data_IF_096158870395
#
_entry.id   IF_096158870395
#
_cell.length_a   1.000
_cell.length_b   1.000
_cell.length_c   1.000
_cell.angle_alpha   90.00
_cell.angle_beta   90.00
_cell.angle_gamma   90.00
#
_symmetry.space_group_name_H-M   'P 1'
#
loop_
_entity.id
_entity.type
_entity.pdbx_description
1 polymer ?
2 water ?
#
# COMPACT_ATOMS: atom_id res chain seq x y z
N UNK A 1 -23.36 27.41 10.54
CA UNK A 1 -22.05 28.04 10.56
C UNK A 1 -21.81 28.84 9.28
N UNK A 2 -21.58 30.14 9.41
CA UNK A 2 -21.34 30.98 8.25
C UNK A 2 -19.85 31.06 7.92
N UNK A 3 -19.49 31.83 6.90
CA UNK A 3 -18.14 31.80 6.34
C UNK A 3 -17.05 32.30 7.26
N UNK A 4 -17.31 33.37 8.02
CA UNK A 4 -16.28 33.93 8.90
C UNK A 4 -15.87 32.91 9.95
N UNK A 5 -16.87 32.22 10.48
CA UNK A 5 -16.65 31.24 11.53
C UNK A 5 -15.85 30.09 10.92
N UNK A 6 -16.08 29.83 9.64
CA UNK A 6 -15.32 28.81 8.90
C UNK A 6 -13.87 29.23 8.68
N UNK A 7 -13.63 30.50 8.34
CA UNK A 7 -12.27 30.98 8.10
C UNK A 7 -11.49 30.85 9.40
N UNK A 8 -12.15 31.19 10.52
CA UNK A 8 -11.46 31.12 11.81
C UNK A 8 -11.20 29.70 12.30
N UNK A 9 -12.22 28.85 12.22
CA UNK A 9 -12.11 27.43 12.55
C UNK A 9 -11.01 26.76 11.69
N UNK A 10 -11.08 26.99 10.38
CA UNK A 10 -10.16 26.35 9.45
C UNK A 10 -8.74 26.81 9.65
N UNK A 11 -8.57 28.10 9.95
CA UNK A 11 -7.24 28.66 10.13
C UNK A 11 -6.61 28.10 11.40
N UNK A 12 -7.40 28.08 12.48
CA UNK A 12 -6.93 27.45 13.72
C UNK A 12 -6.63 25.96 13.52
N UNK A 13 -7.37 25.30 12.64
CA UNK A 13 -7.15 23.86 12.37
C UNK A 13 -5.86 23.66 11.59
N UNK A 14 -5.58 24.58 10.67
CA UNK A 14 -4.31 24.57 9.96
C UNK A 14 -3.15 24.73 10.94
N UNK A 15 -3.28 25.69 11.86
CA UNK A 15 -2.25 25.88 12.90
C UNK A 15 -2.10 24.63 13.76
N UNK A 16 -3.24 24.05 14.11
CA UNK A 16 -3.27 22.86 14.95
C UNK A 16 -2.52 21.71 14.29
N UNK A 17 -2.70 21.56 12.99
CA UNK A 17 -2.11 20.43 12.29
C UNK A 17 -0.62 20.66 12.06
N UNK A 18 -0.27 21.87 11.64
CA UNK A 18 1.13 22.19 11.42
C UNK A 18 1.91 21.93 12.70
N UNK A 19 1.32 22.32 13.82
CA UNK A 19 2.05 22.19 15.08
C UNK A 19 1.99 20.76 15.65
N UNK A 20 0.96 19.99 15.29
CA UNK A 20 0.95 18.56 15.59
C UNK A 20 2.06 17.84 14.84
N UNK A 21 2.21 18.15 13.56
CA UNK A 21 3.20 17.45 12.74
C UNK A 21 4.65 17.86 13.00
N UNK A 22 4.91 19.14 13.19
CA UNK A 22 6.28 19.58 13.44
C UNK A 22 6.82 19.02 14.77
N UNK A 23 5.93 18.92 15.75
CA UNK A 23 6.30 18.48 17.09
C UNK A 23 6.06 17.00 17.45
N UNK A 24 5.70 16.19 16.46
CA UNK A 24 5.24 14.81 16.68
C UNK A 24 6.19 13.82 17.37
N UNK A 25 7.50 13.97 17.26
CA UNK A 25 8.34 12.97 17.92
C UNK A 25 8.45 13.21 19.44
N UNK A 26 7.89 14.32 19.91
CA UNK A 26 7.80 14.60 21.35
C UNK A 26 6.74 13.77 22.07
N UNK A 27 5.81 13.18 21.31
CA UNK A 27 4.76 12.32 21.86
C UNK A 27 5.10 10.86 21.68
N UNK A 28 4.69 10.02 22.64
CA UNK A 28 4.81 8.58 22.45
C UNK A 28 4.09 8.16 21.16
N UNK A 29 4.76 7.36 20.32
CA UNK A 29 4.16 6.92 19.06
C UNK A 29 2.96 5.99 19.30
N UNK A 30 3.09 5.07 20.26
CA UNK A 30 2.00 4.19 20.68
C UNK A 30 1.20 4.81 21.82
N UNK A 31 -0.13 4.62 21.78
CA UNK A 31 -1.02 5.26 22.74
C UNK A 31 -1.01 4.52 24.08
N UNK A 32 -1.26 5.22 25.18
CA UNK A 32 -1.54 4.54 26.43
C UNK A 32 -2.98 4.84 26.81
N UNK A 33 -3.87 3.91 26.45
CA UNK A 33 -5.30 3.97 26.76
C UNK A 33 -5.73 2.53 26.60
N UNK A 34 -6.89 2.21 27.15
CA UNK A 34 -7.39 0.85 27.10
C UNK A 34 -8.58 0.85 26.16
N UNK A 35 -8.87 -0.31 25.54
CA UNK A 35 -10.05 -0.40 24.71
C UNK A 35 -11.26 0.06 25.50
N UNK A 36 -12.04 0.97 24.91
CA UNK A 36 -13.24 1.48 25.56
C UNK A 36 -13.03 2.85 26.16
N UNK A 37 -11.79 3.35 26.16
CA UNK A 37 -11.51 4.64 26.80
C UNK A 37 -12.41 5.75 26.22
N UNK A 38 -12.55 5.79 24.90
CA UNK A 38 -13.27 6.88 24.26
C UNK A 38 -14.77 6.78 24.51
N UNK A 39 -15.31 5.58 24.36
CA UNK A 39 -16.73 5.37 24.60
C UNK A 39 -17.11 6.03 25.93
N UNK A 40 -16.25 5.86 26.94
CA UNK A 40 -16.51 6.39 28.28
C UNK A 40 -16.43 7.93 28.38
N UNK A 41 -15.63 8.55 27.53
CA UNK A 41 -15.44 10.01 27.58
C UNK A 41 -16.54 10.80 26.88
N UNK A 42 -17.27 10.17 25.96
CA UNK A 42 -18.16 10.92 25.08
C UNK A 42 -19.62 10.64 25.37
N UNK A 43 -20.45 11.68 25.22
CA UNK A 43 -21.88 11.54 25.43
C UNK A 43 -22.42 10.38 24.61
N UNK A 44 -23.66 9.99 24.88
CA UNK A 44 -24.26 8.86 24.19
C UNK A 44 -25.29 9.31 23.16
N UNK A 45 -25.50 10.63 23.07
CA UNK A 45 -26.37 11.23 22.06
C UNK A 45 -25.65 12.44 21.47
N UNK A 46 -25.97 12.81 20.24
CA UNK A 46 -25.38 14.02 19.69
C UNK A 46 -25.98 15.21 20.40
N UNK A 47 -25.23 16.32 20.52
CA UNK A 47 -25.82 17.44 21.24
C UNK A 47 -27.00 17.96 20.43
N UNK A 48 -28.02 18.48 21.11
CA UNK A 48 -29.19 19.00 20.43
C UNK A 48 -28.93 20.37 19.81
N UNK A 49 -28.29 21.24 20.58
CA UNK A 49 -27.88 22.54 20.08
C UNK A 49 -26.44 22.48 19.57
N UNK A 50 -26.08 23.39 18.67
CA UNK A 50 -24.71 23.41 18.10
C UNK A 50 -23.62 23.75 19.12
N UNK A 51 -22.54 22.98 19.15
CA UNK A 51 -21.37 23.32 19.97
C UNK A 51 -20.38 24.26 19.30
N UNK A 52 -19.64 25.01 20.11
CA UNK A 52 -18.60 25.92 19.60
C UNK A 52 -17.41 25.16 19.07
N UNK A 53 -16.90 25.58 17.91
CA UNK A 53 -15.79 24.88 17.27
C UNK A 53 -14.49 24.96 18.08
N UNK A 54 -14.39 25.93 18.99
CA UNK A 54 -13.21 26.00 19.87
C UNK A 54 -13.26 24.84 20.85
N UNK A 55 -14.45 24.54 21.35
CA UNK A 55 -14.65 23.44 22.28
C UNK A 55 -14.36 22.11 21.61
N UNK A 56 -14.81 21.97 20.36
CA UNK A 56 -14.58 20.74 19.61
C UNK A 56 -13.09 20.58 19.34
N UNK A 57 -12.47 21.64 18.83
CA UNK A 57 -11.04 21.62 18.56
C UNK A 57 -10.21 21.28 19.81
N UNK A 58 -10.60 21.82 20.96
CA UNK A 58 -9.91 21.50 22.21
C UNK A 58 -10.11 20.05 22.59
N UNK A 59 -11.31 19.54 22.28
CA UNK A 59 -11.57 18.12 22.51
C UNK A 59 -10.70 17.24 21.61
N UNK A 60 -10.32 17.71 20.43
CA UNK A 60 -9.47 16.86 19.60
C UNK A 60 -8.26 16.43 20.43
N UNK A 61 -7.56 17.41 20.99
CA UNK A 61 -6.36 17.17 21.79
C UNK A 61 -6.67 16.43 23.08
N UNK A 62 -7.75 16.81 23.75
CA UNK A 62 -8.09 16.13 24.99
C UNK A 62 -8.45 14.64 24.83
N UNK A 63 -9.47 14.36 24.03
CA UNK A 63 -9.95 12.97 23.90
C UNK A 63 -9.65 12.13 22.64
N UNK A 64 -9.19 12.76 21.57
CA UNK A 64 -8.91 12.00 20.34
C UNK A 64 -7.46 11.58 20.29
N UNK A 65 -6.57 12.57 20.35
CA UNK A 65 -5.14 12.34 20.25
C UNK A 65 -4.60 11.24 21.18
N UNK A 66 -5.06 11.20 22.44
CA UNK A 66 -4.55 10.11 23.29
C UNK A 66 -4.86 8.72 22.71
N UNK A 67 -5.85 8.63 21.84
CA UNK A 67 -6.23 7.35 21.26
C UNK A 67 -5.66 7.15 19.87
N UNK A 68 -4.64 7.93 19.54
CA UNK A 68 -3.98 7.73 18.25
C UNK A 68 -2.63 7.02 18.37
N UNK A 69 -2.40 6.10 17.44
CA UNK A 69 -1.05 5.65 17.12
C UNK A 69 -0.52 6.62 16.08
N UNK A 70 0.64 7.23 16.29
CA UNK A 70 1.00 8.31 15.40
C UNK A 70 1.78 7.82 14.19
N UNK A 71 1.04 7.67 13.09
CA UNK A 71 1.57 7.09 11.86
C UNK A 71 2.57 8.03 11.21
N UNK A 72 2.34 9.34 11.36
CA UNK A 72 3.23 10.34 10.77
C UNK A 72 4.55 10.49 11.51
N UNK A 73 4.72 9.80 12.62
CA UNK A 73 5.96 9.94 13.42
C UNK A 73 7.16 9.23 12.79
N UNK A 74 8.33 9.87 12.86
CA UNK A 74 9.58 9.21 12.45
C UNK A 74 9.81 7.95 13.27
N UNK A 75 9.12 7.81 14.39
CA UNK A 75 9.34 6.69 15.32
C UNK A 75 8.35 5.57 15.05
N UNK A 76 7.51 5.76 14.04
CA UNK A 76 6.65 4.67 13.62
C UNK A 76 7.46 3.83 12.62
N UNK A 77 7.78 2.61 13.04
CA UNK A 77 8.47 1.60 12.25
C UNK A 77 7.72 0.31 11.85
N UNK A 78 6.41 0.26 12.10
CA UNK A 78 5.66 -1.02 12.12
C UNK A 78 5.24 -1.61 10.79
N UNK A 79 4.78 -0.75 9.90
CA UNK A 79 4.23 -1.23 8.64
C UNK A 79 4.71 -0.28 7.57
N UNK A 80 4.50 -0.68 6.32
CA UNK A 80 4.78 0.25 5.25
C UNK A 80 4.03 1.56 5.54
N UNK A 81 4.60 2.70 5.10
CA UNK A 81 4.16 4.03 5.54
C UNK A 81 2.81 4.47 4.97
N UNK A 82 2.16 5.40 5.67
CA UNK A 82 1.17 6.28 5.06
C UNK A 82 1.69 7.70 4.80
N UNK A 83 2.96 7.96 5.10
CA UNK A 83 3.29 9.35 5.45
C UNK A 83 2.78 10.31 4.40
N UNK A 84 1.96 11.24 4.88
CA UNK A 84 1.28 12.21 4.05
C UNK A 84 2.25 13.35 3.84
N UNK A 85 1.81 14.45 3.23
CA UNK A 85 2.65 15.64 3.13
C UNK A 85 1.79 16.87 3.25
N UNK A 86 2.39 17.99 3.63
CA UNK A 86 1.63 19.21 3.83
C UNK A 86 0.73 19.56 2.62
N UNK A 87 1.32 19.62 1.42
CA UNK A 87 0.55 19.96 0.22
C UNK A 87 -0.59 18.99 -0.01
N UNK A 88 -0.39 17.72 0.36
CA UNK A 88 -1.43 16.72 0.17
C UNK A 88 -2.65 16.99 1.05
N UNK A 89 -2.40 17.46 2.26
CA UNK A 89 -3.44 17.83 3.19
C UNK A 89 -4.21 19.04 2.65
N UNK A 90 -3.47 20.04 2.16
CA UNK A 90 -4.15 21.18 1.55
C UNK A 90 -4.98 20.78 0.31
N UNK A 91 -4.42 19.99 -0.58
CA UNK A 91 -5.16 19.51 -1.74
C UNK A 91 -6.42 18.75 -1.36
N UNK A 92 -6.33 17.84 -0.41
CA UNK A 92 -7.52 17.10 -0.07
C UNK A 92 -8.56 18.06 0.48
N UNK A 93 -8.12 19.03 1.26
CA UNK A 93 -9.08 19.98 1.81
C UNK A 93 -9.78 20.78 0.69
N UNK A 94 -9.00 21.25 -0.27
CA UNK A 94 -9.56 21.92 -1.44
C UNK A 94 -10.63 21.03 -2.13
N UNK A 95 -10.28 19.76 -2.37
CA UNK A 95 -11.22 18.82 -2.99
C UNK A 95 -12.51 18.73 -2.19
N UNK A 96 -12.38 18.64 -0.88
CA UNK A 96 -13.56 18.60 -0.01
C UNK A 96 -14.38 19.88 -0.17
N UNK A 97 -13.69 21.00 -0.41
CA UNK A 97 -14.39 22.27 -0.59
C UNK A 97 -15.24 22.29 -1.85
N UNK A 98 -14.73 21.70 -2.91
CA UNK A 98 -15.53 21.62 -4.13
C UNK A 98 -16.66 20.59 -3.99
N UNK A 99 -16.37 19.47 -3.31
CA UNK A 99 -17.38 18.49 -3.00
C UNK A 99 -18.11 18.00 -4.23
N UNK A 100 -17.32 17.65 -5.23
CA UNK A 100 -17.79 17.32 -6.56
C UNK A 100 -17.71 15.80 -6.73
N UNK A 101 -18.62 15.20 -7.48
CA UNK A 101 -18.43 13.79 -7.81
C UNK A 101 -18.38 13.45 -9.31
N UNK A 102 -17.33 12.72 -9.68
CA UNK A 102 -16.92 12.49 -11.05
C UNK A 102 -17.49 11.27 -11.75
N UNK A 103 -18.70 10.84 -11.39
CA UNK A 103 -19.25 9.62 -11.98
C UNK A 103 -19.43 9.70 -13.52
N UNK A 104 -19.34 10.91 -14.07
CA UNK A 104 -19.27 11.10 -15.51
C UNK A 104 -18.54 12.40 -15.79
N UNK A 105 -18.08 12.57 -17.03
CA UNK A 105 -17.32 13.75 -17.40
C UNK A 105 -18.05 15.03 -17.00
N UNK A 106 -19.31 15.17 -17.43
CA UNK A 106 -20.09 16.38 -17.17
C UNK A 106 -20.36 16.62 -15.68
N UNK A 107 -20.25 15.58 -14.85
CA UNK A 107 -20.39 15.76 -13.40
C UNK A 107 -19.25 16.61 -12.85
N UNK A 108 -18.12 16.60 -13.56
CA UNK A 108 -17.13 17.67 -13.59
C UNK A 108 -16.01 17.23 -14.54
N UNK A 109 -15.73 18.03 -15.58
CA UNK A 109 -14.72 17.58 -16.54
C UNK A 109 -13.31 17.50 -15.93
N UNK A 110 -13.00 18.44 -15.04
CA UNK A 110 -11.67 18.53 -14.44
C UNK A 110 -11.31 17.31 -13.60
N UNK A 111 -12.28 16.76 -12.88
CA UNK A 111 -12.09 15.55 -12.07
C UNK A 111 -11.37 14.50 -12.95
N UNK A 112 -12.08 14.10 -14.00
CA UNK A 112 -11.60 13.09 -14.93
C UNK A 112 -10.31 13.47 -15.68
N UNK A 113 -10.26 14.67 -16.25
CA UNK A 113 -9.09 15.01 -17.05
C UNK A 113 -7.82 15.12 -16.21
N UNK A 114 -7.94 15.69 -15.01
CA UNK A 114 -6.81 15.77 -14.11
C UNK A 114 -6.37 14.36 -13.70
N UNK A 115 -7.32 13.44 -13.50
CA UNK A 115 -6.89 12.07 -13.22
C UNK A 115 -6.05 11.51 -14.36
N UNK A 116 -6.53 11.68 -15.58
CA UNK A 116 -5.79 11.23 -16.77
C UNK A 116 -4.36 11.80 -16.75
N UNK A 117 -4.26 13.10 -16.48
CA UNK A 117 -2.97 13.79 -16.51
C UNK A 117 -2.00 13.35 -15.40
N UNK A 118 -2.47 13.22 -14.15
CA UNK A 118 -1.54 12.81 -13.12
C UNK A 118 -1.18 11.32 -13.21
N UNK A 119 -2.10 10.49 -13.69
CA UNK A 119 -1.75 9.09 -13.89
C UNK A 119 -0.69 8.96 -14.98
N UNK A 120 -0.81 9.74 -16.06
CA UNK A 120 0.28 9.76 -17.04
C UNK A 120 1.59 10.32 -16.45
N UNK A 121 1.52 11.42 -15.71
CA UNK A 121 2.71 11.94 -15.04
C UNK A 121 3.42 10.86 -14.23
N UNK A 122 2.63 10.14 -13.43
CA UNK A 122 3.16 9.12 -12.52
C UNK A 122 3.75 7.98 -13.32
N UNK A 123 3.08 7.59 -14.40
CA UNK A 123 3.60 6.51 -15.24
C UNK A 123 4.94 6.88 -15.87
N UNK A 124 5.12 8.13 -16.26
CA UNK A 124 6.42 8.57 -16.77
C UNK A 124 7.48 8.61 -15.67
N UNK A 125 7.08 9.05 -14.48
CA UNK A 125 8.00 9.17 -13.37
C UNK A 125 8.45 7.79 -12.88
N UNK A 126 7.58 6.81 -13.03
CA UNK A 126 7.89 5.45 -12.58
C UNK A 126 8.55 4.65 -13.69
N UNK A 127 8.87 5.31 -14.80
CA UNK A 127 9.54 4.67 -15.92
C UNK A 127 8.77 3.46 -16.39
N UNK A 128 7.45 3.52 -16.29
CA UNK A 128 6.57 2.45 -16.74
C UNK A 128 6.51 2.38 -18.26
N UNK A 129 6.15 1.20 -18.79
CA UNK A 129 5.98 1.08 -20.24
C UNK A 129 5.01 2.14 -20.77
N UNK A 130 5.31 2.65 -21.96
CA UNK A 130 4.53 3.72 -22.56
C UNK A 130 3.05 3.37 -22.65
N UNK A 131 2.75 2.11 -22.99
CA UNK A 131 1.36 1.71 -23.21
C UNK A 131 0.46 1.87 -22.00
N UNK A 132 1.06 2.09 -20.83
CA UNK A 132 0.27 2.38 -19.64
C UNK A 132 -0.20 3.83 -19.60
N UNK A 133 0.25 4.65 -20.55
CA UNK A 133 -0.19 6.05 -20.60
C UNK A 133 -1.49 6.23 -21.38
N UNK A 134 -2.38 7.07 -20.87
CA UNK A 134 -3.58 7.37 -21.60
C UNK A 134 -3.19 7.97 -22.96
N UNK A 135 -2.27 8.93 -22.92
CA UNK A 135 -1.89 9.68 -24.11
C UNK A 135 -1.42 8.76 -25.21
N UNK A 136 -0.85 7.62 -24.81
CA UNK A 136 -0.37 6.63 -25.78
C UNK A 136 -1.49 6.09 -26.66
N UNK A 137 -1.14 5.74 -27.90
CA UNK A 137 -2.02 4.95 -28.75
C UNK A 137 -2.25 3.62 -28.05
N UNK A 138 -3.46 3.08 -28.14
CA UNK A 138 -3.81 1.87 -27.44
C UNK A 138 -4.79 2.10 -26.29
N UNK A 139 -5.39 1.01 -25.82
CA UNK A 139 -6.44 1.10 -24.79
C UNK A 139 -5.92 1.18 -23.36
N UNK A 140 -4.60 1.22 -23.19
CA UNK A 140 -4.00 1.30 -21.87
C UNK A 140 -4.20 2.61 -21.11
N UNK A 141 -4.17 2.51 -19.79
CA UNK A 141 -4.29 3.71 -18.99
C UNK A 141 -4.34 3.41 -17.50
N UNK A 142 -4.13 4.44 -16.68
CA UNK A 142 -4.27 4.30 -15.25
C UNK A 142 -5.50 4.97 -14.63
N UNK A 143 -5.83 4.51 -13.44
CA UNK A 143 -7.00 5.02 -12.74
C UNK A 143 -6.67 5.01 -11.28
N UNK A 144 -7.12 6.04 -10.55
CA UNK A 144 -6.91 6.08 -9.11
C UNK A 144 -7.99 5.30 -8.40
N UNK A 145 -7.60 4.38 -7.51
CA UNK A 145 -8.55 3.55 -6.78
C UNK A 145 -8.46 3.90 -5.28
N UNK A 146 -9.30 3.27 -4.45
CA UNK A 146 -9.29 3.58 -3.04
C UNK A 146 -8.10 2.96 -2.33
N UNK A 147 -7.74 1.73 -2.70
CA UNK A 147 -6.70 1.01 -1.97
C UNK A 147 -6.12 -0.06 -2.86
N UNK A 148 -5.10 -0.75 -2.38
CA UNK A 148 -4.50 -1.84 -3.15
C UNK A 148 -5.41 -3.05 -3.12
N UNK A 149 -6.16 -3.19 -2.03
CA UNK A 149 -7.16 -4.24 -1.89
C UNK A 149 -8.19 -4.12 -2.99
N UNK A 150 -8.69 -2.90 -3.20
CA UNK A 150 -9.62 -2.66 -4.30
C UNK A 150 -9.00 -2.88 -5.70
N UNK A 151 -7.78 -2.42 -5.94
CA UNK A 151 -7.16 -2.63 -7.24
C UNK A 151 -6.97 -4.12 -7.57
N UNK A 152 -6.54 -4.88 -6.57
CA UNK A 152 -6.40 -6.35 -6.70
C UNK A 152 -7.76 -6.99 -6.96
N UNK A 153 -8.77 -6.57 -6.20
CA UNK A 153 -10.13 -7.05 -6.39
C UNK A 153 -10.61 -6.77 -7.80
N UNK A 154 -10.45 -5.53 -8.27
CA UNK A 154 -10.84 -5.17 -9.63
C UNK A 154 -10.20 -6.10 -10.66
N UNK A 155 -8.88 -6.28 -10.57
CA UNK A 155 -8.16 -7.13 -11.53
C UNK A 155 -8.64 -8.59 -11.50
N UNK A 156 -8.82 -9.13 -10.30
CA UNK A 156 -9.35 -10.50 -10.14
C UNK A 156 -10.75 -10.67 -10.74
N UNK A 157 -11.66 -9.75 -10.40
CA UNK A 157 -13.05 -9.81 -10.90
C UNK A 157 -13.11 -9.63 -12.42
N UNK A 158 -12.34 -8.70 -12.93
CA UNK A 158 -12.25 -8.47 -14.35
C UNK A 158 -11.72 -9.73 -15.05
N UNK A 159 -10.66 -10.32 -14.50
CA UNK A 159 -10.10 -11.54 -15.09
C UNK A 159 -11.10 -12.70 -15.05
N UNK A 160 -11.87 -12.78 -13.96
CA UNK A 160 -12.87 -13.83 -13.82
C UNK A 160 -13.97 -13.67 -14.87
N UNK A 161 -14.40 -12.43 -15.10
CA UNK A 161 -15.46 -12.17 -16.09
C UNK A 161 -14.98 -12.42 -17.52
N UNK A 162 -13.76 -11.98 -17.81
CA UNK A 162 -13.19 -12.18 -19.14
C UNK A 162 -12.98 -13.67 -19.39
N UNK A 163 -12.56 -14.40 -18.36
CA UNK A 163 -12.38 -15.85 -18.47
C UNK A 163 -13.73 -16.54 -18.77
N UNK A 164 -14.73 -16.29 -17.94
CA UNK A 164 -16.03 -16.94 -18.14
C UNK A 164 -16.75 -16.48 -19.41
N UNK A 165 -16.35 -15.35 -19.96
CA UNK A 165 -16.87 -14.97 -21.28
C UNK A 165 -16.13 -15.63 -22.44
N UNK A 166 -14.80 -15.73 -22.33
CA UNK A 166 -13.96 -16.26 -23.40
C UNK A 166 -14.13 -17.76 -23.50
N UNK A 167 -14.44 -18.37 -22.38
CA UNK A 167 -14.61 -19.81 -22.30
C UNK A 167 -16.01 -20.16 -22.76
N UNK A 168 -17.01 -19.68 -22.03
CA UNK A 168 -18.40 -19.95 -22.38
C UNK A 168 -18.74 -19.64 -23.84
N UNK A 169 -18.10 -18.63 -24.40
CA UNK A 169 -18.28 -18.30 -25.80
C UNK A 169 -17.61 -19.37 -26.65
N UNK A 170 -16.54 -19.94 -26.12
CA UNK A 170 -15.80 -21.00 -26.81
C UNK A 170 -16.49 -22.37 -26.67
N UNK A 171 -17.25 -22.55 -25.59
CA UNK A 171 -17.93 -23.80 -25.33
C UNK A 171 -19.32 -23.60 -24.71
N UNK A 172 -20.29 -23.14 -25.53
CA UNK A 172 -21.65 -22.78 -25.10
C UNK A 172 -22.49 -23.95 -24.57
N UNK A 173 -22.05 -25.19 -24.81
CA UNK A 173 -22.74 -26.34 -24.22
C UNK A 173 -22.58 -26.36 -22.70
N UNK A 174 -21.50 -25.72 -22.21
CA UNK A 174 -21.27 -25.58 -20.78
C UNK A 174 -22.08 -24.43 -20.20
N UNK A 175 -22.73 -24.68 -19.06
CA UNK A 175 -23.48 -23.65 -18.37
C UNK A 175 -22.54 -22.71 -17.60
N UNK A 176 -23.01 -21.50 -17.32
CA UNK A 176 -22.23 -20.57 -16.51
C UNK A 176 -21.87 -21.22 -15.19
N UNK A 177 -22.81 -21.96 -14.60
CA UNK A 177 -22.55 -22.58 -13.30
C UNK A 177 -21.26 -23.41 -13.37
N UNK A 178 -21.18 -24.27 -14.38
CA UNK A 178 -20.05 -25.20 -14.55
C UNK A 178 -18.74 -24.49 -14.76
N UNK A 179 -18.76 -23.52 -15.67
CA UNK A 179 -17.55 -22.76 -15.96
C UNK A 179 -17.08 -22.03 -14.72
N UNK A 180 -17.93 -21.20 -14.13
CA UNK A 180 -17.60 -20.47 -12.90
C UNK A 180 -17.10 -21.39 -11.78
N UNK A 181 -17.67 -22.58 -11.69
CA UNK A 181 -17.27 -23.53 -10.66
C UNK A 181 -15.95 -24.20 -10.98
N UNK A 182 -15.51 -24.05 -12.23
CA UNK A 182 -14.19 -24.57 -12.62
C UNK A 182 -13.02 -23.58 -12.58
N UNK A 183 -13.31 -22.31 -12.27
CA UNK A 183 -12.28 -21.28 -12.29
C UNK A 183 -11.28 -21.45 -11.16
N UNK A 184 -10.02 -21.18 -11.46
CA UNK A 184 -8.95 -21.21 -10.46
C UNK A 184 -7.96 -20.06 -10.71
N UNK A 185 -7.38 -19.53 -9.64
CA UNK A 185 -6.42 -18.42 -9.77
C UNK A 185 -5.24 -18.65 -8.84
N UNK A 186 -4.16 -17.90 -9.02
CA UNK A 186 -2.92 -18.17 -8.30
C UNK A 186 -2.26 -16.92 -7.69
N UNK A 187 -1.45 -17.15 -6.65
CA UNK A 187 -0.62 -16.12 -6.02
C UNK A 187 0.52 -16.75 -5.23
N UNK A 188 1.32 -15.92 -4.59
CA UNK A 188 2.37 -16.42 -3.71
C UNK A 188 1.84 -16.73 -2.32
N UNK A 189 2.48 -17.68 -1.62
CA UNK A 189 2.16 -17.85 -0.20
C UNK A 189 2.71 -16.69 0.66
N UNK A 190 3.48 -15.80 0.03
CA UNK A 190 3.97 -14.57 0.69
C UNK A 190 3.14 -13.31 0.36
N UNK A 191 2.07 -13.48 -0.39
CA UNK A 191 1.27 -12.35 -0.83
C UNK A 191 0.47 -11.71 0.32
N UNK A 192 0.08 -10.46 0.13
CA UNK A 192 -0.71 -9.74 1.13
C UNK A 192 -2.06 -10.43 1.36
N UNK A 193 -2.62 -10.30 2.57
CA UNK A 193 -3.89 -10.95 2.88
C UNK A 193 -5.06 -10.45 2.01
N UNK A 194 -4.91 -9.27 1.42
CA UNK A 194 -5.91 -8.76 0.49
C UNK A 194 -6.10 -9.66 -0.75
N UNK A 195 -5.08 -10.46 -1.08
CA UNK A 195 -5.20 -11.40 -2.18
C UNK A 195 -6.22 -12.48 -1.77
N UNK A 196 -5.96 -13.10 -0.62
CA UNK A 196 -6.84 -14.11 -0.07
C UNK A 196 -8.28 -13.60 0.03
N UNK A 197 -8.44 -12.42 0.62
CA UNK A 197 -9.77 -11.87 0.80
C UNK A 197 -10.43 -11.64 -0.56
N UNK A 198 -9.64 -11.20 -1.55
CA UNK A 198 -10.19 -11.07 -2.89
C UNK A 198 -10.68 -12.42 -3.42
N UNK A 199 -9.97 -13.51 -3.12
CA UNK A 199 -10.41 -14.85 -3.51
C UNK A 199 -11.78 -15.13 -2.92
N UNK A 200 -11.91 -14.96 -1.61
CA UNK A 200 -13.22 -15.11 -0.96
C UNK A 200 -14.32 -14.26 -1.62
N UNK A 201 -14.05 -12.98 -1.84
CA UNK A 201 -15.07 -12.06 -2.36
C UNK A 201 -15.41 -12.37 -3.82
N UNK A 202 -14.44 -12.91 -4.55
CA UNK A 202 -14.61 -13.19 -5.95
C UNK A 202 -15.21 -14.60 -6.17
N UNK A 203 -15.40 -15.33 -5.08
CA UNK A 203 -15.85 -16.73 -5.17
C UNK A 203 -14.96 -17.51 -6.15
N UNK A 204 -13.65 -17.31 -6.03
CA UNK A 204 -12.74 -18.06 -6.87
C UNK A 204 -11.55 -18.49 -6.03
N UNK A 205 -11.10 -19.75 -6.23
CA UNK A 205 -10.00 -20.25 -5.40
C UNK A 205 -8.73 -19.53 -5.78
N UNK A 206 -7.99 -19.06 -4.79
CA UNK A 206 -6.67 -18.55 -5.10
C UNK A 206 -5.65 -19.42 -4.41
N UNK A 207 -4.92 -20.19 -5.20
CA UNK A 207 -3.89 -21.04 -4.69
C UNK A 207 -2.69 -20.19 -4.32
N UNK A 208 -2.28 -20.28 -3.06
CA UNK A 208 -1.08 -19.61 -2.63
C UNK A 208 0.01 -20.66 -2.78
N UNK A 209 0.79 -20.49 -3.83
CA UNK A 209 1.83 -21.41 -4.20
C UNK A 209 3.06 -21.11 -3.38
N UNK A 210 3.83 -22.15 -3.03
CA UNK A 210 5.03 -21.92 -2.21
C UNK A 210 6.10 -21.09 -2.92
N UNK A 211 6.53 -19.99 -2.29
CA UNK A 211 7.69 -19.24 -2.75
C UNK A 211 8.94 -20.05 -2.40
N UNK A 212 10.07 -19.73 -3.00
CA UNK A 212 11.33 -20.34 -2.57
C UNK A 212 11.73 -19.92 -1.15
N UNK A 213 12.87 -20.44 -0.69
CA UNK A 213 13.47 -20.09 0.59
C UNK A 213 13.73 -18.60 0.64
N UNK A 214 13.89 -18.01 -0.53
CA UNK A 214 14.18 -16.58 -0.70
C UNK A 214 12.92 -15.72 -0.77
N UNK A 215 11.78 -16.35 -0.48
CA UNK A 215 10.45 -15.72 -0.51
C UNK A 215 10.01 -15.28 -1.90
N UNK A 216 10.65 -15.79 -2.95
CA UNK A 216 10.32 -15.41 -4.32
C UNK A 216 9.47 -16.50 -5.01
N UNK A 217 8.32 -16.11 -5.58
CA UNK A 217 7.54 -17.02 -6.40
C UNK A 217 8.10 -17.04 -7.82
N UNK A 218 8.19 -18.23 -8.41
CA UNK A 218 8.83 -18.40 -9.71
C UNK A 218 7.98 -19.09 -10.77
N UNK A 219 8.32 -18.83 -12.03
CA UNK A 219 7.57 -19.34 -13.15
C UNK A 219 7.36 -20.85 -13.13
N UNK A 220 8.36 -21.61 -12.70
CA UNK A 220 8.24 -23.07 -12.71
C UNK A 220 7.17 -23.58 -11.73
N UNK A 221 7.07 -22.92 -10.58
CA UNK A 221 6.04 -23.25 -9.59
C UNK A 221 4.65 -23.01 -10.18
N UNK A 222 4.48 -21.85 -10.81
CA UNK A 222 3.21 -21.49 -11.41
C UNK A 222 2.84 -22.46 -12.53
N UNK A 223 3.80 -22.73 -13.41
CA UNK A 223 3.59 -23.68 -14.50
C UNK A 223 3.12 -25.00 -13.95
N UNK A 224 3.85 -25.52 -12.96
CA UNK A 224 3.49 -26.77 -12.33
C UNK A 224 2.04 -26.79 -11.90
N UNK A 225 1.66 -25.77 -11.12
CA UNK A 225 0.29 -25.68 -10.61
C UNK A 225 -0.77 -25.58 -11.72
N UNK A 226 -0.48 -24.78 -12.75
CA UNK A 226 -1.39 -24.57 -13.87
C UNK A 226 -1.57 -25.84 -14.69
N UNK A 227 -0.51 -26.61 -14.84
CA UNK A 227 -0.59 -27.88 -15.58
C UNK A 227 -1.39 -28.88 -14.77
N UNK A 228 -1.16 -28.87 -13.45
CA UNK A 228 -1.92 -29.72 -12.53
C UNK A 228 -3.41 -29.43 -12.63
N UNK A 229 -3.74 -28.14 -12.79
CA UNK A 229 -5.12 -27.69 -12.89
C UNK A 229 -5.74 -28.02 -14.24
N UNK A 230 -5.12 -27.48 -15.30
CA UNK A 230 -5.59 -27.69 -16.65
C UNK A 230 -5.83 -29.18 -16.89
N UNK A 231 -4.85 -30.01 -16.52
CA UNK A 231 -5.01 -31.46 -16.67
C UNK A 231 -6.31 -31.93 -16.04
N UNK A 232 -6.71 -31.30 -14.94
CA UNK A 232 -7.87 -31.74 -14.17
C UNK A 232 -9.16 -31.12 -14.68
N UNK A 233 -9.09 -30.41 -15.81
CA UNK A 233 -10.26 -29.78 -16.38
C UNK A 233 -10.69 -28.47 -15.71
N UNK A 234 -9.73 -27.75 -15.13
CA UNK A 234 -9.98 -26.46 -14.45
C UNK A 234 -9.43 -25.31 -15.29
N UNK A 235 -10.02 -24.13 -15.13
CA UNK A 235 -9.67 -22.97 -15.97
C UNK A 235 -8.85 -21.91 -15.23
N UNK A 236 -7.55 -21.80 -15.56
CA UNK A 236 -6.66 -20.84 -14.92
C UNK A 236 -7.04 -19.42 -15.31
N UNK A 237 -7.17 -18.54 -14.32
CA UNK A 237 -7.74 -17.23 -14.56
C UNK A 237 -6.72 -16.11 -14.44
N UNK A 238 -6.14 -15.96 -13.26
CA UNK A 238 -5.23 -14.85 -13.03
C UNK A 238 -4.12 -15.23 -12.06
N UNK A 239 -2.92 -14.71 -12.32
CA UNK A 239 -1.85 -14.80 -11.34
C UNK A 239 -1.63 -13.41 -10.74
N UNK A 240 -1.63 -13.33 -9.41
CA UNK A 240 -1.27 -12.07 -8.76
C UNK A 240 0.14 -12.19 -8.19
N UNK A 241 1.08 -11.56 -8.89
CA UNK A 241 2.46 -11.46 -8.43
C UNK A 241 2.64 -10.26 -7.51
N UNK A 242 3.66 -10.31 -6.66
CA UNK A 242 3.97 -9.23 -5.73
C UNK A 242 5.40 -8.74 -5.93
N UNK A 243 5.54 -7.45 -6.17
CA UNK A 243 6.83 -6.80 -6.02
C UNK A 243 6.79 -6.02 -4.72
N UNK A 244 7.67 -6.34 -3.78
CA UNK A 244 7.57 -5.77 -2.44
C UNK A 244 6.65 -6.44 -1.43
N UNK A 245 6.87 -7.73 -1.18
CA UNK A 245 6.08 -8.45 -0.19
C UNK A 245 6.08 -7.78 1.18
N UNK A 246 4.96 -7.94 1.88
CA UNK A 246 4.82 -7.40 3.22
C UNK A 246 5.91 -7.91 4.16
N UNK A 247 6.17 -9.22 4.15
CA UNK A 247 7.10 -9.70 5.16
C UNK A 247 8.52 -9.19 5.03
N UNK A 248 9.18 -9.51 3.91
CA UNK A 248 10.58 -9.13 3.67
C UNK A 248 10.87 -8.13 2.56
N UNK A 249 9.84 -7.62 1.91
CA UNK A 249 9.99 -6.83 0.69
C UNK A 249 10.70 -7.65 -0.39
N UNK A 250 10.26 -8.90 -0.52
CA UNK A 250 10.74 -9.79 -1.58
C UNK A 250 10.08 -9.47 -2.90
N UNK A 251 10.72 -9.88 -3.98
CA UNK A 251 10.24 -9.57 -5.32
C UNK A 251 9.98 -10.84 -6.13
N UNK A 252 8.73 -11.09 -6.49
CA UNK A 252 8.43 -12.26 -7.31
C UNK A 252 9.13 -12.12 -8.63
N UNK A 253 9.39 -13.23 -9.30
CA UNK A 253 10.14 -13.13 -10.53
C UNK A 253 9.16 -12.98 -11.70
N UNK A 254 9.06 -11.75 -12.19
CA UNK A 254 7.96 -11.39 -13.09
C UNK A 254 8.22 -11.83 -14.52
N UNK A 255 9.50 -11.98 -14.88
CA UNK A 255 9.84 -12.46 -16.21
C UNK A 255 9.37 -13.91 -16.42
N UNK A 256 9.74 -14.81 -15.51
CA UNK A 256 9.33 -16.21 -15.67
C UNK A 256 7.81 -16.39 -15.52
N UNK A 257 7.24 -15.75 -14.51
CA UNK A 257 5.79 -15.77 -14.33
C UNK A 257 5.09 -15.23 -15.57
N UNK A 258 5.73 -14.28 -16.23
CA UNK A 258 5.19 -13.63 -17.40
C UNK A 258 5.16 -14.60 -18.56
N UNK A 259 6.29 -15.25 -18.83
CA UNK A 259 6.36 -16.23 -19.90
C UNK A 259 5.30 -17.33 -19.69
N UNK A 260 5.28 -17.90 -18.49
CA UNK A 260 4.26 -18.87 -18.15
C UNK A 260 2.85 -18.34 -18.42
N UNK A 261 2.57 -17.12 -17.97
CA UNK A 261 1.22 -16.55 -18.06
C UNK A 261 0.76 -16.28 -19.48
N UNK A 262 1.68 -15.84 -20.32
CA UNK A 262 1.36 -15.59 -21.71
C UNK A 262 1.05 -16.93 -22.33
N UNK A 263 1.84 -17.94 -21.96
CA UNK A 263 1.64 -19.29 -22.49
C UNK A 263 0.18 -19.73 -22.32
N UNK A 264 -0.32 -19.64 -21.08
CA UNK A 264 -1.64 -20.18 -20.74
C UNK A 264 -2.77 -19.17 -20.81
N UNK A 265 -2.48 -17.99 -21.34
CA UNK A 265 -3.47 -16.92 -21.48
C UNK A 265 -4.02 -16.49 -20.12
N UNK A 266 -3.15 -16.51 -19.11
CA UNK A 266 -3.51 -16.14 -17.75
C UNK A 266 -3.27 -14.65 -17.50
N UNK A 267 -4.28 -13.97 -16.96
CA UNK A 267 -4.10 -12.57 -16.60
C UNK A 267 -2.98 -12.50 -15.56
N UNK A 268 -2.08 -11.54 -15.70
CA UNK A 268 -1.02 -11.36 -14.69
C UNK A 268 -1.09 -9.96 -14.06
N UNK A 269 -1.46 -9.89 -12.80
CA UNK A 269 -1.50 -8.61 -12.12
C UNK A 269 -0.34 -8.54 -11.14
N UNK A 270 0.30 -7.37 -11.08
CA UNK A 270 1.41 -7.14 -10.16
C UNK A 270 1.02 -6.18 -9.06
N UNK A 271 1.10 -6.65 -7.83
CA UNK A 271 0.83 -5.78 -6.70
C UNK A 271 2.18 -5.23 -6.27
N UNK A 272 2.41 -3.99 -6.65
CA UNK A 272 3.62 -3.21 -6.36
C UNK A 272 3.38 -2.18 -5.25
N UNK A 273 2.36 -2.39 -4.43
CA UNK A 273 1.78 -1.37 -3.55
C UNK A 273 2.81 -0.48 -2.86
N UNK A 274 3.84 -1.09 -2.28
CA UNK A 274 4.92 -0.36 -1.63
C UNK A 274 6.09 -0.05 -2.58
N UNK A 275 6.69 -1.12 -3.11
CA UNK A 275 7.96 -1.01 -3.86
C UNK A 275 7.86 -0.29 -5.22
N UNK A 276 6.64 -0.10 -5.69
CA UNK A 276 6.41 0.69 -6.90
C UNK A 276 7.14 2.02 -6.89
N UNK A 277 7.22 2.69 -5.75
CA UNK A 277 7.92 3.95 -5.68
C UNK A 277 9.34 3.88 -6.22
N UNK A 278 10.02 2.78 -5.91
CA UNK A 278 11.42 2.66 -6.31
C UNK A 278 11.60 2.47 -7.82
N UNK A 279 10.50 2.22 -8.54
CA UNK A 279 10.56 2.17 -10.01
C UNK A 279 11.15 3.48 -10.53
N UNK A 280 10.96 4.56 -9.78
CA UNK A 280 11.50 5.84 -10.26
C UNK A 280 13.05 5.92 -10.30
N UNK A 281 13.74 4.96 -9.70
CA UNK A 281 15.19 5.07 -9.53
C UNK A 281 15.96 4.15 -10.46
N UNK A 282 16.95 4.71 -11.15
CA UNK A 282 17.82 3.96 -12.05
C UNK A 282 18.50 2.77 -11.35
N UNK A 283 18.98 2.98 -10.12
CA UNK A 283 19.67 1.91 -9.39
C UNK A 283 18.73 0.78 -8.98
N UNK A 284 17.43 1.04 -9.07
CA UNK A 284 16.39 0.02 -8.87
C UNK A 284 15.81 -0.59 -10.15
N UNK A 285 16.43 -0.28 -11.29
CA UNK A 285 15.83 -0.66 -12.58
C UNK A 285 15.46 -2.14 -12.70
N UNK A 286 16.18 -3.03 -12.03
CA UNK A 286 15.84 -4.46 -12.05
C UNK A 286 14.40 -4.74 -11.62
N UNK A 287 13.82 -3.85 -10.81
CA UNK A 287 12.46 -4.09 -10.30
C UNK A 287 11.43 -3.98 -11.40
N UNK A 288 11.82 -3.41 -12.53
CA UNK A 288 10.88 -3.22 -13.63
C UNK A 288 10.93 -4.32 -14.68
N UNK A 289 11.80 -5.31 -14.49
CA UNK A 289 11.87 -6.40 -15.47
C UNK A 289 10.50 -7.03 -15.62
N UNK A 290 10.13 -7.31 -16.87
CA UNK A 290 8.86 -7.96 -17.14
C UNK A 290 7.63 -7.08 -17.12
N UNK A 291 7.74 -5.82 -16.70
CA UNK A 291 6.56 -4.94 -16.63
C UNK A 291 5.88 -4.70 -17.96
N UNK A 292 6.66 -4.75 -19.04
CA UNK A 292 6.10 -4.59 -20.38
C UNK A 292 5.24 -5.79 -20.75
N UNK A 293 5.38 -6.86 -19.98
CA UNK A 293 4.56 -8.04 -20.20
C UNK A 293 3.34 -8.30 -19.30
N UNK A 294 3.07 -7.45 -18.31
CA UNK A 294 1.93 -7.77 -17.45
C UNK A 294 0.63 -7.09 -17.89
N UNK A 295 -0.50 -7.50 -17.31
CA UNK A 295 -1.81 -6.94 -17.65
C UNK A 295 -2.22 -5.68 -16.88
N UNK A 296 -1.87 -5.66 -15.60
CA UNK A 296 -2.27 -4.57 -14.71
C UNK A 296 -1.31 -4.50 -13.54
N UNK A 297 -1.23 -3.33 -12.91
CA UNK A 297 -0.26 -3.12 -11.86
C UNK A 297 -0.80 -2.07 -10.91
N UNK A 298 -0.56 -2.24 -9.61
CA UNK A 298 -0.97 -1.23 -8.64
C UNK A 298 0.19 -0.76 -7.79
N UNK A 299 0.13 0.51 -7.39
CA UNK A 299 1.12 1.08 -6.50
C UNK A 299 0.38 2.05 -5.60
N UNK A 300 0.72 2.08 -4.31
CA UNK A 300 0.02 2.97 -3.39
C UNK A 300 0.76 4.28 -3.23
N UNK A 301 0.15 5.36 -3.67
CA UNK A 301 0.81 6.65 -3.55
C UNK A 301 1.02 7.02 -2.10
N UNK A 302 0.12 6.62 -1.21
CA UNK A 302 0.34 6.96 0.20
C UNK A 302 1.59 6.29 0.78
N UNK A 303 1.85 5.05 0.35
CA UNK A 303 3.03 4.33 0.83
C UNK A 303 4.37 4.98 0.46
N UNK A 304 4.63 5.22 -0.82
CA UNK A 304 5.87 5.92 -1.18
C UNK A 304 5.84 7.36 -1.74
N UNK A 305 4.67 7.89 -2.09
CA UNK A 305 4.60 9.18 -2.80
C UNK A 305 4.21 10.43 -1.99
N UNK A 306 4.01 10.31 -0.68
CA UNK A 306 3.69 11.48 0.12
C UNK A 306 2.34 12.10 -0.24
N UNK A 307 1.41 11.27 -0.72
CA UNK A 307 0.03 11.65 -0.92
C UNK A 307 -0.77 10.90 0.14
N UNK A 308 -1.57 11.63 0.91
CA UNK A 308 -2.19 11.05 2.11
C UNK A 308 -3.20 9.94 1.80
N UNK A 309 -3.51 9.15 2.82
CA UNK A 309 -4.11 7.84 2.65
C UNK A 309 -5.52 7.69 2.10
N UNK A 310 -5.74 6.63 1.32
CA UNK A 310 -6.54 6.60 0.08
C UNK A 310 -5.46 6.66 -1.01
N UNK A 311 -5.84 6.90 -2.26
CA UNK A 311 -4.86 7.13 -3.34
C UNK A 311 -3.96 5.96 -3.85
N UNK A 312 -4.57 4.88 -4.29
CA UNK A 312 -3.86 3.82 -5.01
C UNK A 312 -4.00 3.93 -6.54
N UNK A 313 -2.87 3.86 -7.24
CA UNK A 313 -2.82 3.90 -8.69
C UNK A 313 -2.90 2.52 -9.26
N UNK A 314 -3.72 2.36 -10.28
CA UNK A 314 -3.80 1.09 -10.98
C UNK A 314 -3.70 1.31 -12.48
N UNK A 315 -2.69 0.75 -13.13
CA UNK A 315 -2.60 0.84 -14.58
C UNK A 315 -3.02 -0.47 -15.23
N UNK A 316 -3.77 -0.35 -16.32
CA UNK A 316 -4.20 -1.49 -17.11
C UNK A 316 -3.59 -1.41 -18.50
N UNK A 317 -3.15 -2.56 -18.98
CA UNK A 317 -2.58 -2.63 -20.32
C UNK A 317 -3.70 -2.45 -21.35
N UNK A 318 -4.84 -3.09 -21.11
CA UNK A 318 -6.03 -2.90 -21.94
C UNK A 318 -7.27 -2.65 -21.06
N UNK A 319 -7.75 -1.42 -21.01
CA UNK A 319 -8.84 -1.11 -20.08
C UNK A 319 -10.19 -1.70 -20.50
N UNK A 320 -10.36 -1.97 -21.80
CA UNK A 320 -11.59 -2.57 -22.31
C UNK A 320 -11.96 -3.79 -21.48
N UNK A 321 -10.94 -4.58 -21.14
CA UNK A 321 -11.11 -5.81 -20.38
C UNK A 321 -11.79 -5.60 -19.03
N UNK A 322 -11.54 -4.45 -18.40
CA UNK A 322 -12.27 -4.11 -17.19
C UNK A 322 -13.64 -3.56 -17.56
N UNK A 323 -13.64 -2.64 -18.53
CA UNK A 323 -14.88 -1.94 -18.86
C UNK A 323 -15.94 -2.91 -19.36
N UNK A 324 -15.54 -3.86 -20.19
CA UNK A 324 -16.45 -4.88 -20.71
C UNK A 324 -16.99 -5.76 -19.58
N UNK A 325 -16.18 -5.96 -18.56
CA UNK A 325 -16.62 -6.83 -17.47
C UNK A 325 -17.58 -6.09 -16.53
N UNK A 326 -17.32 -4.81 -16.29
CA UNK A 326 -18.15 -4.00 -15.40
C UNK A 326 -19.01 -3.07 -16.26
N UNK A 327 -20.32 -3.32 -16.33
CA UNK A 327 -21.22 -2.51 -17.14
C UNK A 327 -22.61 -3.13 -17.28
N UNK A 342 -9.08 10.35 -26.36
CA UNK A 342 -10.40 9.95 -25.90
C UNK A 342 -10.48 9.93 -24.38
N UNK A 343 -11.51 10.57 -23.83
CA UNK A 343 -11.71 10.63 -22.39
C UNK A 343 -12.31 9.34 -21.84
N UNK A 344 -11.61 8.71 -20.88
CA UNK A 344 -12.11 7.46 -20.30
C UNK A 344 -13.33 7.70 -19.41
N UNK A 345 -14.18 6.69 -19.25
CA UNK A 345 -15.30 6.80 -18.35
C UNK A 345 -14.97 5.96 -17.12
N UNK A 346 -14.49 6.61 -16.07
CA UNK A 346 -13.76 5.89 -15.02
C UNK A 346 -14.66 5.07 -14.11
N UNK A 347 -15.95 5.41 -14.04
CA UNK A 347 -16.88 4.65 -13.21
C UNK A 347 -16.94 3.19 -13.69
N UNK A 348 -16.53 2.95 -14.94
CA UNK A 348 -16.43 1.62 -15.51
C UNK A 348 -15.12 0.90 -15.21
N UNK A 349 -14.12 1.64 -14.73
CA UNK A 349 -12.82 1.08 -14.40
C UNK A 349 -12.78 0.68 -12.93
N UNK A 350 -13.93 0.78 -12.26
CA UNK A 350 -13.95 0.64 -10.82
C UNK A 350 -15.17 -0.13 -10.31
N UNK A 351 -15.10 -0.51 -9.05
CA UNK A 351 -16.21 -1.15 -8.35
C UNK A 351 -17.42 -0.25 -8.06
N UNK A 352 -17.20 0.90 -7.39
CA UNK A 352 -18.35 1.73 -7.03
C UNK A 352 -18.80 2.54 -8.25
N UNK A 353 -19.78 3.44 -8.10
CA UNK A 353 -20.18 4.31 -9.22
C UNK A 353 -19.70 5.78 -9.14
N UNK A 354 -20.07 6.50 -8.08
CA UNK A 354 -19.50 7.82 -7.85
C UNK A 354 -18.01 7.71 -7.55
N UNK A 355 -17.27 8.81 -7.70
CA UNK A 355 -15.85 8.87 -7.32
C UNK A 355 -15.50 10.26 -6.79
N UNK A 356 -14.65 10.28 -5.78
CA UNK A 356 -14.08 11.49 -5.20
C UNK A 356 -13.05 12.15 -6.16
N UNK A 357 -12.69 13.40 -5.93
CA UNK A 357 -11.76 14.05 -6.84
C UNK A 357 -10.38 13.89 -6.20
N UNK A 358 -9.76 12.74 -6.43
CA UNK A 358 -8.54 12.42 -5.71
C UNK A 358 -7.35 12.92 -6.46
N UNK A 359 -7.55 13.23 -7.73
CA UNK A 359 -6.45 13.67 -8.55
C UNK A 359 -5.96 15.01 -8.06
N UNK A 360 -6.81 15.77 -7.35
CA UNK A 360 -6.44 17.16 -7.00
C UNK A 360 -5.23 17.17 -6.07
N UNK A 361 -5.33 16.45 -4.96
CA UNK A 361 -4.22 16.33 -4.01
C UNK A 361 -2.99 15.72 -4.64
N UNK A 362 -3.17 14.73 -5.52
CA UNK A 362 -2.05 14.14 -6.22
C UNK A 362 -1.29 15.22 -7.02
N UNK A 363 -2.03 15.98 -7.83
CA UNK A 363 -1.50 17.06 -8.65
C UNK A 363 -0.76 18.10 -7.83
N UNK A 364 -1.43 18.59 -6.80
CA UNK A 364 -0.84 19.58 -5.93
C UNK A 364 0.47 19.06 -5.30
N UNK A 365 0.48 17.80 -4.89
CA UNK A 365 1.68 17.21 -4.29
C UNK A 365 2.83 17.05 -5.32
N UNK A 366 2.52 16.49 -6.49
CA UNK A 366 3.52 16.35 -7.53
C UNK A 366 4.13 17.71 -7.85
N UNK A 367 3.28 18.71 -8.04
CA UNK A 367 3.77 20.04 -8.43
C UNK A 367 4.59 20.75 -7.36
N UNK A 368 4.16 20.66 -6.10
CA UNK A 368 4.85 21.42 -5.07
C UNK A 368 6.08 20.69 -4.58
N UNK A 369 6.10 19.38 -4.76
CA UNK A 369 7.29 18.61 -4.41
C UNK A 369 8.34 18.56 -5.51
N UNK A 370 7.88 18.36 -6.74
CA UNK A 370 8.75 18.11 -7.87
C UNK A 370 9.21 16.66 -7.94
N UNK A 371 9.51 16.20 -9.15
CA UNK A 371 10.03 14.85 -9.32
C UNK A 371 11.34 14.66 -8.56
N UNK A 372 12.09 15.76 -8.41
CA UNK A 372 13.37 15.72 -7.69
C UNK A 372 13.12 15.43 -6.23
N UNK A 373 12.13 16.10 -5.67
CA UNK A 373 11.74 15.86 -4.29
C UNK A 373 11.27 14.44 -4.10
N UNK A 374 10.43 13.96 -4.99
CA UNK A 374 9.97 12.58 -4.88
C UNK A 374 11.12 11.56 -4.90
N UNK A 375 12.03 11.70 -5.87
CA UNK A 375 13.18 10.80 -5.97
C UNK A 375 14.05 10.87 -4.73
N UNK A 376 14.39 12.08 -4.30
CA UNK A 376 15.11 12.28 -3.05
C UNK A 376 14.42 11.58 -1.87
N UNK A 377 13.09 11.58 -1.86
CA UNK A 377 12.37 11.02 -0.72
C UNK A 377 12.60 9.51 -0.70
N UNK A 378 12.45 8.88 -1.86
CA UNK A 378 12.67 7.42 -1.91
C UNK A 378 14.13 7.04 -1.59
N UNK A 379 15.06 7.81 -2.15
CA UNK A 379 16.47 7.55 -1.93
C UNK A 379 16.84 7.78 -0.46
N UNK A 380 16.13 8.69 0.19
CA UNK A 380 16.43 8.98 1.58
C UNK A 380 15.97 7.80 2.45
N UNK A 381 14.79 7.27 2.18
CA UNK A 381 14.40 6.03 2.88
C UNK A 381 15.40 4.91 2.68
N UNK A 382 15.91 4.76 1.46
CA UNK A 382 16.87 3.69 1.20
C UNK A 382 18.14 3.90 2.05
N UNK A 383 18.57 5.15 2.11
CA UNK A 383 19.75 5.53 2.89
C UNK A 383 19.58 5.28 4.38
N UNK A 384 18.45 5.68 4.94
CA UNK A 384 18.16 5.42 6.36
C UNK A 384 18.13 3.92 6.66
N UNK A 385 17.54 3.12 5.76
CA UNK A 385 17.48 1.67 6.03
C UNK A 385 18.88 1.07 6.00
N UNK A 386 19.71 1.57 5.09
CA UNK A 386 21.07 1.15 4.97
C UNK A 386 21.87 1.45 6.26
N UNK A 387 21.63 2.64 6.81
CA UNK A 387 22.20 3.03 8.10
C UNK A 387 21.79 2.08 9.23
N UNK A 388 20.50 1.74 9.26
CA UNK A 388 20.00 0.82 10.27
C UNK A 388 20.67 -0.54 10.18
N UNK A 389 20.72 -1.06 8.95
CA UNK A 389 21.29 -2.37 8.68
C UNK A 389 22.72 -2.39 9.19
N UNK A 390 23.45 -1.30 8.95
CA UNK A 390 24.82 -1.23 9.43
C UNK A 390 24.85 -1.40 10.96
N UNK A 391 23.94 -0.71 11.65
CA UNK A 391 23.85 -0.94 13.11
C UNK A 391 23.59 -2.40 13.48
N UNK A 392 22.67 -3.06 12.81
CA UNK A 392 22.39 -4.48 13.09
C UNK A 392 23.61 -5.36 12.86
N UNK A 393 24.31 -5.08 11.78
CA UNK A 393 25.47 -5.87 11.40
C UNK A 393 26.63 -5.71 12.38
N UNK A 394 26.85 -4.48 12.87
CA UNK A 394 27.95 -4.23 13.80
C UNK A 394 27.76 -4.84 15.19
N UNK A 395 26.51 -5.11 15.55
CA UNK A 395 26.18 -5.62 16.88
C UNK A 395 26.18 -7.14 16.93
N UNK A 396 27.13 -7.72 17.67
CA UNK A 396 27.29 -9.18 17.76
C UNK A 396 26.05 -9.90 18.28
N UNK A 397 25.14 -9.17 18.91
CA UNK A 397 23.96 -9.82 19.48
C UNK A 397 22.76 -9.91 18.54
N UNK A 398 22.83 -9.24 17.38
CA UNK A 398 21.76 -9.28 16.41
C UNK A 398 22.18 -9.85 15.04
N UNK A 399 21.22 -10.42 14.34
CA UNK A 399 21.44 -10.93 13.00
C UNK A 399 20.36 -10.46 12.01
N UNK A 400 20.72 -10.35 10.73
CA UNK A 400 19.78 -10.08 9.64
C UNK A 400 19.05 -11.34 9.28
N UNK A 401 17.73 -11.25 9.11
CA UNK A 401 16.97 -12.39 8.64
C UNK A 401 16.75 -12.42 7.10
N UNK A 402 16.87 -11.27 6.45
CA UNK A 402 16.64 -11.16 5.00
C UNK A 402 17.52 -10.03 4.48
N UNK A 403 17.82 -10.01 3.17
CA UNK A 403 18.57 -8.85 2.69
C UNK A 403 17.74 -7.58 2.78
N UNK A 404 18.38 -6.49 3.16
CA UNK A 404 17.75 -5.17 3.22
C UNK A 404 17.08 -4.85 1.90
N UNK A 405 15.89 -4.29 1.96
CA UNK A 405 15.25 -3.85 0.74
C UNK A 405 14.48 -2.56 0.95
N UNK A 406 14.75 -1.58 0.09
CA UNK A 406 14.11 -0.27 0.18
C UNK A 406 14.14 0.22 1.64
N UNK A 407 13.00 0.53 2.24
CA UNK A 407 13.02 1.09 3.58
C UNK A 407 12.88 0.07 4.71
N UNK A 408 13.09 -1.19 4.41
CA UNK A 408 12.78 -2.27 5.33
C UNK A 408 14.03 -3.09 5.69
N UNK A 409 14.24 -3.29 6.97
CA UNK A 409 15.26 -4.21 7.46
C UNK A 409 14.64 -5.26 8.38
N UNK A 410 14.80 -6.53 8.02
CA UNK A 410 14.35 -7.63 8.88
C UNK A 410 15.51 -8.23 9.67
N UNK A 411 15.35 -8.34 10.98
CA UNK A 411 16.47 -8.68 11.84
C UNK A 411 15.93 -9.27 13.14
N UNK A 412 16.75 -9.98 13.89
CA UNK A 412 16.33 -10.47 15.19
C UNK A 412 17.51 -10.54 16.16
N UNK A 413 17.23 -10.51 17.47
CA UNK A 413 18.33 -10.84 18.41
C UNK A 413 18.69 -12.31 18.25
N UNK A 414 19.97 -12.65 18.32
CA UNK A 414 20.36 -14.05 18.15
C UNK A 414 19.81 -14.87 19.30
N UNK A 415 19.60 -16.16 19.07
CA UNK A 415 19.03 -17.04 20.08
C UNK A 415 17.58 -17.43 19.80
N UNK A 416 16.93 -18.00 20.81
CA UNK A 416 15.53 -18.44 20.72
C UNK A 416 14.53 -17.34 20.37
N UNK A 417 13.44 -17.76 19.73
CA UNK A 417 12.33 -16.86 19.35
C UNK A 417 11.79 -16.03 20.51
N UNK A 418 11.91 -16.58 21.71
CA UNK A 418 11.35 -15.92 22.86
C UNK A 418 12.12 -14.65 23.24
N UNK A 419 13.41 -14.58 22.89
CA UNK A 419 14.17 -13.35 23.05
C UNK A 419 13.57 -12.25 22.16
N UNK A 420 13.19 -12.61 20.94
CA UNK A 420 12.52 -11.69 20.04
C UNK A 420 11.19 -11.22 20.63
N UNK A 421 10.41 -12.17 21.12
CA UNK A 421 9.11 -11.86 21.70
C UNK A 421 9.20 -10.92 22.91
N UNK A 422 10.13 -11.22 23.80
CA UNK A 422 10.33 -10.44 25.02
C UNK A 422 10.85 -9.05 24.71
N UNK A 423 11.81 -8.98 23.78
CA UNK A 423 12.32 -7.69 23.31
C UNK A 423 11.17 -6.84 22.73
N UNK A 424 10.35 -7.43 21.87
CA UNK A 424 9.24 -6.68 21.28
C UNK A 424 8.27 -6.22 22.37
N UNK A 425 7.98 -7.09 23.32
CA UNK A 425 7.05 -6.72 24.39
C UNK A 425 7.59 -5.51 25.18
N UNK A 426 8.89 -5.54 25.50
CA UNK A 426 9.52 -4.41 26.18
C UNK A 426 9.35 -3.12 25.35
N UNK A 427 9.64 -3.20 24.06
CA UNK A 427 9.51 -2.02 23.21
C UNK A 427 8.07 -1.51 23.16
N UNK A 428 7.12 -2.43 23.07
CA UNK A 428 5.70 -2.07 23.04
C UNK A 428 5.32 -1.31 24.30
N UNK A 429 5.72 -1.88 25.44
CA UNK A 429 5.39 -1.29 26.73
C UNK A 429 6.02 0.08 26.90
N UNK A 430 7.21 0.28 26.33
CA UNK A 430 7.84 1.59 26.43
C UNK A 430 7.21 2.65 25.53
N UNK A 431 6.69 2.21 24.39
CA UNK A 431 5.98 3.09 23.44
C UNK A 431 6.81 4.20 22.80
N UNK A 432 8.13 4.07 22.82
CA UNK A 432 8.98 5.08 22.18
C UNK A 432 9.07 4.85 20.66
N UNK A 433 9.04 3.58 20.25
CA UNK A 433 9.02 3.22 18.84
C UNK A 433 8.02 2.09 18.66
N UNK A 434 7.50 1.97 17.45
CA UNK A 434 6.53 0.94 17.15
C UNK A 434 7.06 -0.02 16.08
N UNK A 435 7.24 -1.28 16.46
CA UNK A 435 7.51 -2.35 15.50
C UNK A 435 6.56 -3.51 15.72
N UNK A 436 6.42 -4.36 14.70
CA UNK A 436 5.69 -5.60 14.87
C UNK A 436 6.57 -6.81 14.58
N UNK A 437 6.17 -7.95 15.12
CA UNK A 437 6.83 -9.24 14.85
C UNK A 437 6.36 -9.89 13.54
N UNK A 438 7.20 -10.76 12.97
CA UNK A 438 6.80 -11.58 11.85
C UNK A 438 7.39 -12.96 12.04
N UNK A 439 7.03 -13.89 11.16
CA UNK A 439 7.51 -15.25 11.32
C UNK A 439 7.63 -15.95 9.98
N UNK A 440 8.71 -16.69 9.79
CA UNK A 440 8.88 -17.46 8.57
C UNK A 440 9.59 -18.78 8.89
N UNK A 441 9.05 -19.89 8.39
CA UNK A 441 9.67 -21.18 8.63
C UNK A 441 10.04 -21.37 10.09
N UNK A 442 9.12 -21.03 10.98
CA UNK A 442 9.31 -21.21 12.41
C UNK A 442 10.10 -20.11 13.11
N UNK A 443 10.86 -19.33 12.36
CA UNK A 443 11.72 -18.31 12.95
C UNK A 443 11.03 -16.95 13.01
N UNK A 444 11.00 -16.37 14.20
CA UNK A 444 10.35 -15.07 14.39
C UNK A 444 11.38 -13.96 14.24
N UNK A 445 10.96 -12.83 13.68
CA UNK A 445 11.87 -11.70 13.56
C UNK A 445 11.15 -10.37 13.72
N UNK A 446 11.93 -9.29 13.72
CA UNK A 446 11.42 -7.94 13.82
C UNK A 446 11.58 -7.26 12.46
N UNK A 447 10.57 -6.50 12.06
CA UNK A 447 10.64 -5.67 10.88
C UNK A 447 10.86 -4.22 11.30
N UNK A 448 11.89 -3.59 10.75
CA UNK A 448 12.09 -2.16 10.93
C UNK A 448 11.86 -1.46 9.60
N UNK A 449 10.80 -0.66 9.51
CA UNK A 449 10.54 0.08 8.27
C UNK A 449 10.69 1.59 8.51
N UNK A 450 11.36 2.29 7.61
CA UNK A 450 11.42 3.74 7.82
C UNK A 450 10.11 4.35 7.29
N UNK A 451 9.34 4.99 8.18
CA UNK A 451 8.05 5.57 7.80
C UNK A 451 7.90 7.09 7.73
N UNK A 452 8.90 7.82 8.16
CA UNK A 452 8.66 9.22 8.47
C UNK A 452 8.54 10.20 7.33
N UNK A 453 7.60 11.13 7.47
CA UNK A 453 7.59 12.33 6.64
C UNK A 453 8.94 13.00 6.84
N UNK A 454 9.28 13.19 8.12
CA UNK A 454 10.47 13.96 8.52
C UNK A 454 11.72 13.16 8.86
N UNK A 455 11.69 11.83 8.68
CA UNK A 455 12.74 10.97 9.21
C UNK A 455 14.17 11.39 8.86
N UNK A 456 15.02 11.43 9.89
CA UNK A 456 16.41 11.89 9.83
C UNK A 456 17.33 10.77 10.36
N UNK A 457 18.62 10.85 10.07
CA UNK A 457 19.57 9.85 10.59
C UNK A 457 19.48 9.72 12.11
N UNK A 458 19.35 10.85 12.80
CA UNK A 458 19.26 10.80 14.26
C UNK A 458 18.05 9.97 14.71
N UNK A 459 16.98 9.93 13.91
CA UNK A 459 15.81 9.11 14.25
C UNK A 459 16.14 7.63 14.19
N UNK A 460 16.99 7.26 13.24
CA UNK A 460 17.43 5.88 13.08
C UNK A 460 18.31 5.50 14.26
N UNK A 461 19.19 6.44 14.63
CA UNK A 461 20.03 6.27 15.81
C UNK A 461 19.16 6.12 17.07
N UNK A 462 18.10 6.90 17.15
CA UNK A 462 17.17 6.85 18.26
C UNK A 462 16.56 5.44 18.35
N UNK A 463 16.02 4.97 17.22
CA UNK A 463 15.39 3.63 17.21
C UNK A 463 16.37 2.56 17.64
N UNK A 464 17.56 2.57 17.04
CA UNK A 464 18.57 1.60 17.41
C UNK A 464 18.96 1.67 18.89
N UNK A 465 19.22 2.87 19.40
CA UNK A 465 19.54 3.00 20.82
C UNK A 465 18.44 2.32 21.65
N UNK A 466 17.18 2.62 21.34
CA UNK A 466 16.04 2.08 22.10
C UNK A 466 16.08 0.54 22.11
N UNK A 467 16.27 -0.03 20.93
CA UNK A 467 16.29 -1.49 20.72
C UNK A 467 17.43 -2.22 21.44
N UNK A 468 18.61 -1.67 21.19
CA UNK A 468 19.87 -2.13 21.72
C UNK A 468 19.87 -2.05 23.27
N UNK A 469 19.42 -0.91 23.80
CA UNK A 469 19.20 -0.70 25.23
C UNK A 469 18.34 -1.77 25.84
N UNK A 470 17.16 -1.94 25.25
CA UNK A 470 16.18 -2.88 25.79
C UNK A 470 16.67 -4.33 25.76
N UNK A 471 17.43 -4.70 24.75
CA UNK A 471 18.04 -6.02 24.75
C UNK A 471 19.11 -6.13 25.84
N UNK A 472 19.91 -5.09 26.00
CA UNK A 472 20.91 -5.09 27.06
C UNK A 472 20.26 -5.34 28.42
N UNK A 473 19.16 -4.64 28.71
CA UNK A 473 18.47 -4.76 30.01
C UNK A 473 17.78 -6.11 30.14
N UNK A 474 17.11 -6.52 29.08
CA UNK A 474 16.52 -7.85 29.03
C UNK A 474 17.52 -8.93 29.44
N UNK A 475 18.70 -8.91 28.83
CA UNK A 475 19.69 -9.92 29.09
C UNK A 475 20.42 -9.74 30.42
N UNK A 476 20.52 -8.50 30.87
CA UNK A 476 21.13 -8.21 32.17
C UNK A 476 20.18 -8.58 33.31
N UNK A 477 18.91 -8.79 33.00
CA UNK A 477 17.98 -9.27 34.03
C UNK A 477 17.92 -10.79 34.22
N UNK A 478 18.27 -11.57 33.20
CA UNK A 478 18.01 -13.00 33.22
C UNK A 478 18.59 -13.67 34.46
N UNK A 479 17.73 -14.32 35.25
CA UNK A 479 18.13 -14.87 36.54
C UNK A 479 17.34 -16.13 36.92
#
# INVERSE_FOLDING_TARGET
>A
MDAKEFREFGKAAIDYIADYLENIRDDDVLPNVEPGYLLDLLPTEMPEEPEAWKDVLGDISRVIKPGLTHWQSPHMHAYYPTSTSYPSIVGEMLASGFGVIGFSWICSPACTELEVVVMDWLAKFLKLPAHFQHASDGPGGGVIQGSASEAVLVAVLAAREQAVANYRESHPELSESEVRGRLVAYSSDQSNSCIEKAGVLAAMPIRLLPAGEDFVLRGDTLRGAIEEDVAAGRIPVICVATLGTTGTCAYDDIESLSAVCEEFKVWLHVDAAYAGGAFALEECSDLRKGLDRVDSLNFNLHKFMLVNFDCSAMWLRDANKVVDSFNVDRIYLKHKHEGQSQIPDFRHWQIPLGRRFRALKVWITFRTLGAEGLRNHVRKHIELAKQFEQLVLKDSRFELVAPRALGLVCFRPKGDNEITTQLLQRLMDRKKIYMVKAEHAGRQFLRFVVCGMDTKASDIDFAWQEIESQLTDLQAEQSLVARKSGNVGDLAQHFQIHLSTENATHEKSQ
#
